data_IF_059085564254
#
_entry.id   IF_059085564254
#
_cell.length_a   1.000
_cell.length_b   1.000
_cell.length_c   1.000
_cell.angle_alpha   90.00
_cell.angle_beta   90.00
_cell.angle_gamma   90.00
#
_symmetry.space_group_name_H-M   'P 1'
#
loop_
_entity.id
_entity.type
_entity.pdbx_description
1 polymer ?
#
# COMPACT_ATOMS: atom_id res chain seq x y z
N UNK A 1 -20.99 -1.84 -0.58
CA UNK A 1 -19.87 -2.12 0.90
C UNK A 1 -19.95 -4.16 0.71
N UNK A 2 -18.47 -4.66 0.92
CA UNK A 2 -18.60 -5.88 0.82
C UNK A 2 -18.62 -6.41 2.77
N UNK A 3 -18.93 -7.21 2.58
CA UNK A 3 -18.57 -7.61 4.63
C UNK A 3 -18.22 -9.10 4.35
N UNK A 4 -16.96 -9.47 5.45
CA UNK A 4 -16.66 -10.88 5.14
C UNK A 4 -15.98 -11.32 6.62
N UNK A 5 -16.98 -12.58 7.20
CA UNK A 5 -17.20 -12.85 8.66
C UNK A 5 -16.43 -14.55 8.42
N UNK A 6 -15.17 -14.27 9.27
CA UNK A 6 -14.08 -15.57 9.49
C UNK A 6 -14.45 -16.09 10.62
N UNK A 7 -14.67 -17.39 10.45
CA UNK A 7 -15.37 -18.47 11.83
C UNK A 7 -14.32 -18.67 12.31
N UNK A 8 -14.60 -19.54 13.19
CA UNK A 8 -13.37 -20.46 14.05
C UNK A 8 -11.78 -19.75 13.90
N UNK A 9 -11.49 -18.27 14.30
CA UNK A 9 -10.30 -17.83 14.43
C UNK A 9 -9.69 -18.08 15.96
N UNK A 10 -8.54 -18.50 15.80
CA UNK A 10 -7.95 -18.72 17.45
C UNK A 10 -7.93 -17.50 17.92
N UNK A 11 -8.11 -17.48 19.11
CA UNK A 11 -7.81 -16.14 19.98
C UNK A 11 -6.90 -15.53 20.08
N UNK A 12 -5.29 -16.64 20.23
CA UNK A 12 -4.25 -16.02 19.92
C UNK A 12 -4.20 -14.60 19.03
N UNK A 13 -4.30 -14.94 17.71
CA UNK A 13 -4.26 -14.58 16.58
C UNK A 13 -5.27 -13.01 16.31
N UNK A 14 -6.66 -13.16 17.16
CA UNK A 14 -7.45 -12.10 17.27
C UNK A 14 -6.42 -11.08 18.64
N UNK A 15 -5.68 -11.28 19.16
CA UNK A 15 -5.09 -10.78 20.03
C UNK A 15 -3.79 -10.28 19.84
N UNK A 16 -2.64 -11.19 18.95
CA UNK A 16 -1.77 -10.38 18.46
C UNK A 16 -2.21 -9.45 16.93
N UNK A 17 -3.29 -9.55 16.62
CA UNK A 17 -3.82 -8.82 15.66
C UNK A 17 -4.24 -7.61 16.48
N UNK A 18 -5.04 -7.34 17.36
CA UNK A 18 -5.17 -6.36 18.31
C UNK A 18 -4.04 -5.43 18.74
N UNK A 19 -3.00 -6.28 19.22
CA UNK A 19 -1.67 -5.68 19.52
C UNK A 19 -1.10 -4.87 18.55
N UNK A 20 -1.20 -5.93 16.91
CA UNK A 20 -1.00 -4.63 15.64
C UNK A 20 -1.42 -3.29 15.64
N UNK A 21 -3.00 -3.71 15.77
CA UNK A 21 -3.70 -2.60 15.44
C UNK A 21 -3.42 -1.07 16.62
N UNK A 22 -3.26 -1.25 17.63
CA UNK A 22 -2.31 -0.68 19.15
C UNK A 22 -1.93 0.12 18.10
N UNK A 23 -0.52 -0.96 18.21
CA UNK A 23 0.81 -0.19 17.49
C UNK A 23 0.36 0.96 16.39
N UNK A 24 -0.69 0.60 15.43
CA UNK A 24 -0.29 1.16 13.64
C UNK A 24 -1.18 2.17 14.61
N UNK A 25 -2.14 2.89 15.83
CA UNK A 25 -2.65 3.64 15.80
C UNK A 25 -4.35 3.63 15.26
N UNK A 26 -4.70 2.39 14.81
CA UNK A 26 -6.32 1.94 13.69
C UNK A 26 -6.76 0.85 15.05
N UNK A 27 -8.14 0.92 14.54
CA UNK A 27 -9.01 -0.41 15.02
C UNK A 27 -8.48 -1.58 14.62
N UNK A 28 -8.90 -2.95 15.04
CA UNK A 28 -8.90 -3.96 14.46
C UNK A 28 -9.50 -4.52 13.49
N UNK A 29 -10.63 -3.79 12.66
CA UNK A 29 -11.21 -3.63 11.44
C UNK A 29 -10.12 -3.25 10.36
N UNK A 30 -9.51 -1.90 11.13
CA UNK A 30 -8.75 -0.90 9.99
C UNK A 30 -7.65 -1.84 9.92
N UNK A 31 -6.92 -2.33 11.09
CA UNK A 31 -5.42 -3.30 10.69
C UNK A 31 -6.36 -4.92 9.66
N UNK A 32 -6.78 -5.26 10.24
CA UNK A 32 -7.93 -6.28 9.15
C UNK A 32 -7.89 -5.94 7.48
N UNK A 33 -8.44 -4.99 7.17
CA UNK A 33 -8.94 -4.40 6.10
C UNK A 33 -7.67 -3.78 5.56
N UNK A 34 -6.46 -3.61 5.89
CA UNK A 34 -5.03 -3.45 5.34
C UNK A 34 -4.54 -4.48 5.24
N UNK A 35 -4.66 -5.31 5.95
CA UNK A 35 -4.09 -6.69 5.65
C UNK A 35 -4.31 -7.54 4.68
N UNK A 36 -6.24 -7.27 4.32
CA UNK A 36 -6.46 -8.07 3.36
C UNK A 36 -5.92 -6.99 1.64
N UNK A 37 -6.03 -6.26 2.22
CA UNK A 37 -5.74 -5.25 0.74
C UNK A 37 -4.03 -5.09 0.50
N UNK A 38 -3.33 -5.12 1.49
CA UNK A 38 -1.85 -5.63 1.25
C UNK A 38 -2.01 -7.22 0.58
N UNK A 39 -2.33 -7.93 1.00
CA UNK A 39 -2.39 -9.40 0.37
C UNK A 39 -3.27 -9.82 -0.74
N UNK A 40 -3.96 -9.04 -1.24
CA UNK A 40 -4.90 -9.18 -2.61
C UNK A 40 -3.96 -8.59 -3.49
N UNK A 41 -2.92 -7.95 -3.19
CA UNK A 41 -1.70 -7.17 -4.21
C UNK A 41 -2.46 -6.03 -4.64
N UNK A 42 -1.52 -6.16 -6.30
CA UNK A 42 -2.08 -5.74 -7.55
C UNK A 42 -1.55 -7.16 -8.22
N UNK A 43 -3.06 -7.25 -9.00
CA UNK A 43 -2.72 -8.62 -10.23
C UNK A 43 -1.69 -7.72 -10.95
N UNK A 44 -0.90 -8.71 -11.42
CA UNK A 44 -0.10 -8.04 -12.75
C UNK A 44 -0.94 -7.51 -13.81
N UNK A 45 -1.57 -7.74 -14.41
CA UNK A 45 -3.02 -7.17 -14.76
C UNK A 45 -3.41 -5.58 -14.62
N UNK A 46 -3.54 -5.09 -13.29
CA UNK A 46 -4.54 -4.36 -12.12
C UNK A 46 -2.89 -3.24 -12.26
N UNK A 47 -1.71 -3.55 -11.60
CA UNK A 47 -0.14 -3.07 -11.86
C UNK A 47 -0.10 -2.40 -13.08
N UNK A 48 -0.40 -3.17 -14.66
CA UNK A 48 0.22 -3.20 -16.11
C UNK A 48 -1.45 -1.83 -16.42
N UNK A 49 -2.27 -1.83 -16.22
CA UNK A 49 -3.54 -1.31 -16.10
C UNK A 49 -3.05 0.45 -15.47
N UNK A 50 -2.72 0.33 -14.44
CA UNK A 50 -2.23 1.91 -13.58
C UNK A 50 -1.05 2.28 -13.99
N UNK A 51 0.13 1.48 -14.43
CA UNK A 51 1.17 1.95 -14.99
C UNK A 51 0.98 2.43 -16.78
N UNK A 52 0.01 2.03 -17.27
CA UNK A 52 -0.37 2.74 -18.70
C UNK A 52 -1.06 3.78 -18.58
N UNK A 53 -1.93 3.95 -17.38
CA UNK A 53 -2.78 5.45 -16.88
C UNK A 53 -1.70 6.38 -16.40
N UNK A 54 -0.40 5.81 -15.58
CA UNK A 54 0.57 6.76 -15.41
C UNK A 54 1.32 7.83 -16.70
N UNK A 55 2.01 6.50 -16.92
CA UNK A 55 2.53 6.73 -19.11
C UNK A 55 1.55 7.45 -19.47
N UNK A 56 0.03 7.30 -19.99
CA UNK A 56 -0.70 8.48 -20.27
C UNK A 56 -0.79 9.57 -19.90
N UNK A 57 -0.58 9.26 -18.72
CA UNK A 57 -0.45 10.82 -17.88
C UNK A 57 0.48 11.95 -17.42
N UNK A 58 1.63 10.78 -17.52
CA UNK A 58 2.82 11.46 -18.04
C UNK A 58 3.23 12.17 -19.52
N UNK A 59 2.90 11.11 -20.50
CA UNK A 59 3.12 11.23 -21.99
C UNK A 59 3.04 13.10 -22.07
N UNK A 60 3.95 13.55 -23.10
CA UNK A 60 4.13 14.82 -23.26
C UNK A 60 4.70 15.71 -22.36
N UNK A 61 4.81 15.55 -21.13
CA UNK A 61 5.29 16.75 -20.31
C UNK A 61 7.08 16.60 -20.48
N UNK A 62 7.11 17.45 -20.72
CA UNK A 62 8.97 18.02 -20.09
C UNK A 62 9.07 17.55 -18.64
N UNK A 63 9.76 17.04 -17.88
CA UNK A 63 10.10 17.40 -16.48
C UNK A 63 11.35 17.87 -16.41
N UNK A 64 11.76 18.89 -15.55
CA UNK A 64 12.96 19.54 -14.94
C UNK A 64 14.08 18.03 -14.75
N UNK A 65 15.45 18.08 -15.31
CA UNK A 65 16.25 17.29 -15.28
C UNK A 65 16.87 17.91 -13.49
N UNK A 66 16.85 17.08 -12.58
CA UNK A 66 17.92 17.72 -11.09
C UNK A 66 18.29 16.91 -11.03
N UNK A 67 19.38 15.66 -11.51
CA UNK A 67 19.88 14.76 -11.61
C UNK A 67 20.94 15.56 -11.16
N UNK A 68 21.43 16.60 -11.48
CA UNK A 68 22.62 17.71 -10.86
C UNK A 68 22.39 18.51 -9.17
N UNK A 69 21.38 18.24 -9.08
CA UNK A 69 20.67 18.98 -7.95
C UNK A 69 20.87 18.17 -7.23
N UNK A 70 20.54 17.15 -7.16
CA UNK A 70 20.32 15.12 -6.12
C UNK A 70 21.83 15.31 -6.20
N UNK A 71 22.76 14.92 -7.21
CA UNK A 71 24.14 14.81 -6.85
C UNK A 71 25.26 15.59 -5.87
N UNK A 72 24.64 16.91 -5.61
CA UNK A 72 25.39 17.82 -5.48
C UNK A 72 25.29 17.70 -3.75
N UNK A 73 23.37 17.82 -3.48
CA UNK A 73 23.13 17.11 -2.07
C UNK A 73 24.08 15.94 -1.33
N UNK A 74 24.07 14.97 -2.79
CA UNK A 74 24.62 13.41 -1.98
C UNK A 74 26.27 14.05 -1.53
N UNK A 75 27.24 14.84 -1.87
CA UNK A 75 28.27 15.16 -1.66
C UNK A 75 28.72 15.88 -0.28
N UNK A 76 28.17 16.20 0.04
CA UNK A 76 27.77 16.84 1.67
C UNK A 76 28.01 15.90 2.84
#
# INVERSE_FOLDING_TARGET
>A
MAQILVRDLESDVVEKLKVRAKKHGRSLQGEARQILTQSAGLSAGEAQKRSRQWHKKLAGRKFPDTTNMLSKDRGR
#
